data_IF_951945783524
#
_entry.id   IF_951945783524
#
_cell.length_a   1.000
_cell.length_b   1.000
_cell.length_c   1.000
_cell.angle_alpha   90.00
_cell.angle_beta   90.00
_cell.angle_gamma   90.00
#
_symmetry.space_group_name_H-M   'P 1'
#
loop_
_entity.id
_entity.type
_entity.pdbx_description
1 polymer ?
#
# COMPACT_ATOMS: atom_id res chain seq x y z
N UNK A 1 -2.02 -7.96 1.18
CA UNK A 1 -2.06 -9.28 0.05
C UNK A 1 -3.23 -8.12 -0.90
N UNK A 2 -3.03 -9.00 -2.19
CA UNK A 2 -4.13 -8.39 -3.00
C UNK A 2 -5.64 -9.62 -3.05
N UNK A 3 -7.04 -8.57 -3.17
CA UNK A 3 -7.68 -9.40 -4.15
C UNK A 3 -7.44 -10.00 -5.55
N UNK A 4 -7.21 -11.15 -5.58
CA UNK A 4 -6.16 -11.77 -6.94
C UNK A 4 -6.80 -10.93 -8.35
N UNK A 5 -8.50 -11.38 -8.11
CA UNK A 5 -9.20 -10.79 -9.41
C UNK A 5 -9.00 -9.65 -9.95
N UNK A 6 -7.99 -8.54 -8.85
CA UNK A 6 -8.23 -7.30 -9.45
C UNK A 6 -6.86 -6.70 -9.62
N UNK A 7 -5.64 -8.25 -9.37
CA UNK A 7 -4.31 -7.58 -9.68
C UNK A 7 -3.89 -7.04 -11.32
N UNK A 8 -3.11 -6.17 -11.41
CA UNK A 8 -2.79 -5.69 -12.95
C UNK A 8 -1.18 -5.87 -12.37
N UNK A 9 -0.76 -5.44 -13.67
CA UNK A 9 0.58 -4.59 -14.07
C UNK A 9 0.66 -3.39 -14.58
N UNK A 10 1.16 -2.46 -13.71
CA UNK A 10 1.48 -0.75 -14.17
C UNK A 10 2.95 -0.52 -14.37
N UNK A 11 2.87 0.57 -14.88
CA UNK A 11 3.83 1.08 -15.17
C UNK A 11 4.23 2.12 -14.58
N UNK A 12 5.54 3.09 -13.49
CA UNK A 12 5.48 4.23 -13.06
C UNK A 12 5.70 5.39 -14.02
N UNK A 13 5.30 6.65 -14.01
CA UNK A 13 5.29 7.90 -14.47
C UNK A 13 6.22 8.34 -13.96
N UNK A 14 6.00 9.56 -14.28
CA UNK A 14 7.17 10.78 -13.66
C UNK A 14 6.58 11.34 -12.61
N UNK A 15 5.13 11.01 -12.25
CA UNK A 15 4.65 11.42 -11.02
C UNK A 15 4.04 11.05 -10.60
N UNK A 16 4.97 9.64 -10.35
CA UNK A 16 3.78 8.39 -9.71
C UNK A 16 4.35 8.58 -8.20
N UNK A 17 3.25 8.66 -7.48
CA UNK A 17 3.57 9.45 -6.00
C UNK A 17 2.57 7.99 -5.06
N UNK A 18 3.19 7.11 -4.07
CA UNK A 18 2.33 6.51 -3.42
C UNK A 18 2.89 6.66 -2.00
N UNK A 19 1.95 6.22 -1.17
CA UNK A 19 2.12 6.47 0.02
C UNK A 19 2.00 5.27 0.99
N UNK A 20 2.56 5.32 2.47
CA UNK A 20 2.69 4.09 3.07
C UNK A 20 2.67 4.31 4.69
N UNK A 21 1.65 3.81 5.45
CA UNK A 21 1.81 4.01 6.82
C UNK A 21 2.27 2.79 7.21
N UNK A 22 2.91 3.61 8.51
CA UNK A 22 3.81 2.75 9.39
C UNK A 22 3.77 2.73 10.74
N UNK A 23 4.13 2.23 11.42
CA UNK A 23 4.72 2.01 13.00
C UNK A 23 3.72 0.76 14.02
N UNK A 24 4.54 0.56 15.03
CA UNK A 24 4.54 -1.00 15.63
C UNK A 24 5.70 -1.93 14.89
N UNK A 25 4.95 -3.08 14.08
CA UNK A 25 5.68 -4.17 13.60
C UNK A 25 6.13 -3.43 12.27
N UNK A 26 5.71 -2.69 11.47
CA UNK A 26 5.53 -1.95 10.21
C UNK A 26 6.43 -0.83 9.90
N UNK A 27 7.83 -1.40 9.30
CA UNK A 27 8.77 -0.10 8.94
C UNK A 27 8.23 1.00 7.57
N UNK A 28 8.49 2.14 8.49
CA UNK A 28 8.41 3.10 6.86
C UNK A 28 8.84 2.84 5.74
N UNK A 29 9.96 2.01 5.58
CA UNK A 29 9.91 1.44 3.84
C UNK A 29 9.58 -0.39 3.76
N UNK A 30 8.86 -0.03 2.66
CA UNK A 30 8.48 -1.26 2.64
C UNK A 30 7.77 -1.63 1.37
N UNK A 31 7.44 -2.66 0.42
CA UNK A 31 7.38 -3.25 -0.63
C UNK A 31 5.49 -2.55 -0.90
N UNK A 32 4.55 -2.01 0.31
CA UNK A 32 3.49 -2.10 -0.12
C UNK A 32 3.11 -0.57 0.02
N UNK A 33 2.32 0.28 -1.12
CA UNK A 33 1.55 1.37 -1.13
C UNK A 33 0.81 1.50 -1.54
N UNK A 34 0.25 2.61 -0.98
CA UNK A 34 -1.65 2.81 -1.34
C UNK A 34 -1.56 3.97 -1.89
N UNK A 35 -2.48 4.28 -3.51
CA UNK A 35 -2.28 5.26 -4.44
C UNK A 35 -2.62 6.85 -3.90
N UNK A 36 -3.16 7.31 -2.89
CA UNK A 36 -3.86 8.32 -2.52
C UNK A 36 -4.52 8.60 -1.54
N UNK A 37 -4.97 9.62 -0.85
CA UNK A 37 -5.82 9.71 0.29
C UNK A 37 -7.21 9.96 -0.26
N UNK A 38 -8.25 8.75 0.23
CA UNK A 38 -9.50 8.46 -0.29
C UNK A 38 -10.58 8.30 0.61
N UNK A 39 -11.94 7.80 1.22
CA UNK A 39 -12.43 7.36 1.82
C UNK A 39 -11.85 5.75 2.18
N UNK A 40 -11.51 5.00 1.20
CA UNK A 40 -11.07 3.96 1.75
C UNK A 40 -9.48 3.99 1.82
N UNK A 41 -9.06 5.09 2.24
CA UNK A 41 -7.66 5.18 2.57
C UNK A 41 -7.81 4.88 4.49
N UNK A 42 -8.22 3.77 5.13
CA UNK A 42 -8.61 3.33 6.23
C UNK A 42 -8.25 1.72 6.57
N UNK A 43 -7.77 1.54 7.69
CA UNK A 43 -7.48 0.22 8.16
C UNK A 43 -8.16 -0.69 7.60
N UNK A 44 -9.79 -0.42 7.98
CA UNK A 44 -10.31 -1.23 7.29
C UNK A 44 -10.48 -1.74 5.98
N UNK A 45 -10.60 -0.80 4.47
CA UNK A 45 -10.25 -1.09 3.35
C UNK A 45 -8.77 -1.36 2.86
N UNK A 46 -8.13 -0.93 3.78
CA UNK A 46 -6.76 -1.18 3.60
C UNK A 46 -6.40 -2.58 4.06
N UNK A 47 -7.47 -3.36 4.56
CA UNK A 47 -7.09 -4.00 5.21
C UNK A 47 -5.55 -5.06 6.26
N UNK A 48 -5.61 -3.54 7.39
CA UNK A 48 -4.33 -3.70 7.47
C UNK A 48 -4.32 -3.68 9.27
N UNK A 49 -4.57 -4.85 9.70
CA UNK A 49 -5.18 -5.29 11.15
C UNK A 49 -3.63 -4.74 12.39
N UNK A 50 -3.77 -3.97 13.11
CA UNK A 50 -2.94 -3.11 14.36
C UNK A 50 -2.00 -3.73 14.44
N UNK A 51 -2.17 -5.32 14.90
CA UNK A 51 -1.23 -6.35 14.68
C UNK A 51 0.00 -6.43 13.68
N UNK A 52 -0.41 -5.49 12.55
CA UNK A 52 0.17 -5.44 11.51
C UNK A 52 0.73 -4.13 11.30
N UNK A 53 0.39 -3.38 11.81
CA UNK A 53 0.95 -2.11 11.21
C UNK A 53 0.02 -1.11 12.02
N UNK A 54 0.66 -0.53 13.11
CA UNK A 54 -0.14 0.40 14.19
C UNK A 54 -0.65 2.37 13.64
N UNK A 55 -0.18 2.09 12.04
CA UNK A 55 -0.26 3.59 11.59
C UNK A 55 -0.04 4.91 11.83
N UNK A 56 0.46 5.00 12.96
CA UNK A 56 1.06 5.91 13.53
C UNK A 56 1.88 6.71 12.91
N UNK A 57 2.31 6.73 11.76
CA UNK A 57 3.23 7.25 10.77
C UNK A 57 2.93 7.09 9.53
N UNK A 58 2.99 8.06 8.54
CA UNK A 58 2.99 8.24 6.76
C UNK A 58 4.31 8.75 6.35
N UNK A 59 4.41 7.50 5.11
CA UNK A 59 5.70 8.51 4.38
C UNK A 59 5.35 8.23 2.83
N UNK A 60 5.37 9.45 2.27
CA UNK A 60 5.37 9.63 1.01
C UNK A 60 6.50 9.04 -0.14
N UNK A 61 6.66 8.61 -1.05
CA UNK A 61 7.40 8.05 -1.83
C UNK A 61 6.94 7.95 -3.32
N UNK A 62 8.17 9.04 -3.50
CA UNK A 62 7.76 8.45 -5.75
C UNK A 62 8.48 7.42 -5.88
N UNK A 63 7.57 6.76 -7.06
CA UNK A 63 8.29 5.28 -7.64
C UNK A 63 8.85 5.87 -8.88
N UNK A 64 10.18 4.98 -8.85
CA UNK A 64 11.27 5.28 -10.20
C UNK A 64 10.51 5.14 -11.56
N UNK A 65 10.54 6.39 -12.39
CA UNK A 65 10.03 6.08 -13.91
C UNK A 65 10.36 5.24 -14.22
N UNK A 66 9.28 4.18 -14.88
CA UNK A 66 9.74 3.19 -15.63
C UNK A 66 9.60 2.07 -14.58
N UNK A 67 9.56 1.83 -13.54
CA UNK A 67 9.05 0.81 -12.79
C UNK A 67 7.91 0.03 -12.42
N UNK A 68 8.02 -1.06 -12.94
CA UNK A 68 6.88 -2.19 -12.98
C UNK A 68 6.27 -2.27 -11.56
N UNK A 69 4.97 -2.21 -11.65
CA UNK A 69 4.37 -2.26 -10.53
C UNK A 69 2.95 -3.66 -10.41
N UNK A 70 2.80 -3.74 -9.44
CA UNK A 70 1.42 -4.53 -8.73
C UNK A 70 0.80 -3.92 -8.77
N UNK A 71 -0.18 -3.58 -9.01
CA UNK A 71 -1.50 -3.07 -8.56
C UNK A 71 -2.78 -3.72 -8.44
N UNK A 72 -3.34 -3.74 -7.46
CA UNK A 72 -4.92 -4.55 -7.59
C UNK A 72 -5.27 -3.38 -5.76
N UNK A 73 -6.35 -4.45 -5.18
CA UNK A 73 -7.14 -3.85 -4.24
C UNK A 73 -6.73 -4.61 -3.22
N UNK A 74 -6.94 -3.86 -2.37
CA UNK A 74 -6.54 -4.93 -0.47
C UNK A 74 -7.54 -6.07 -0.82
N UNK A 75 -6.82 -7.18 -0.12
CA UNK A 75 -7.64 -8.13 0.24
C UNK A 75 -8.20 -7.95 1.53
N UNK A 76 -9.68 -8.93 2.07
CA UNK A 76 -9.85 -8.67 3.35
C UNK A 76 -9.17 -9.50 4.07
N UNK A 77 -9.16 -9.42 5.41
CA UNK A 77 -8.26 -9.50 6.35
C UNK A 77 -9.39 -10.77 7.58
N UNK A 78 -10.26 -11.56 7.00
CA UNK A 78 -11.30 -11.67 8.09
C UNK A 78 -10.95 -12.70 9.26
N UNK A 79 -9.59 -13.42 9.44
CA UNK A 79 -8.92 -13.70 10.45
C UNK A 79 -9.01 -12.82 11.23
N UNK A 80 -8.38 -11.37 11.03
CA UNK A 80 -7.49 -10.69 12.37
C UNK A 80 -9.66 -10.34 12.73
N UNK A 81 -10.42 -10.09 11.94
CA UNK A 81 -11.82 -9.69 12.11
C UNK A 81 -12.38 -9.09 11.15
N UNK A 82 -14.05 -9.18 11.41
CA UNK A 82 -14.58 -8.64 9.96
C UNK A 82 -14.99 -7.22 9.64
N UNK A 83 -14.28 -6.99 10.58
CA UNK A 83 -13.61 -5.26 9.42
C UNK A 83 -12.77 -4.75 8.92
N UNK A 84 -12.47 -6.03 9.01
CA UNK A 84 -10.98 -5.89 7.57
C UNK A 84 -11.27 -6.19 6.58
N UNK A 85 -12.11 -4.89 6.18
CA UNK A 85 -13.04 -5.66 4.32
C UNK A 85 -11.90 -5.72 3.24
N UNK A 86 -11.24 -4.83 3.27
CA UNK A 86 -10.14 -4.34 2.20
C UNK A 86 -11.09 -3.61 1.06
N UNK A 87 -10.43 -3.46 -0.17
CA UNK A 87 -11.02 -3.08 -1.63
C UNK A 87 -10.41 -1.16 -1.94
N UNK A 88 -9.51 -0.87 -0.52
CA UNK A 88 -8.70 0.03 -1.40
C UNK A 88 -7.38 -0.17 -2.39
N UNK A 89 -7.17 0.28 -3.16
CA UNK A 89 -6.33 0.38 -3.48
C UNK A 89 -4.97 0.57 -3.23
N UNK A 90 -3.74 -0.71 -3.65
CA UNK A 90 -2.76 -0.66 -3.34
C UNK A 90 -1.51 -1.25 -4.19
N UNK A 91 -0.19 -0.54 -3.86
CA UNK A 91 0.40 -0.93 -5.24
C UNK A 91 1.37 -1.95 -4.61
N UNK A 92 2.14 -3.19 -5.47
CA UNK A 92 3.91 -3.93 -4.67
C UNK A 92 4.56 -3.28 -5.52
N UNK A 93 5.83 -3.35 -4.94
CA UNK A 93 6.97 -2.37 -5.65
C UNK A 93 8.07 -3.59 -5.15
N UNK A 94 8.42 -4.38 -6.00
CA UNK A 94 9.62 -5.69 -5.89
C UNK A 94 10.62 -4.77 -5.40
N UNK A 95 11.53 -3.96 -5.92
CA UNK A 95 12.78 -3.48 -5.41
C UNK A 95 12.58 -2.39 -4.88
N UNK A 96 12.77 -2.16 -3.26
CA UNK A 96 12.74 -1.04 -2.99
C UNK A 96 13.66 0.11 -2.98
N UNK A 97 14.71 -0.09 -3.99
CA UNK A 97 15.74 0.81 -4.48
C UNK A 97 14.74 1.71 -5.19
N UNK A 98 13.54 1.56 -5.95
CA UNK A 98 13.06 2.25 -6.81
C UNK A 98 11.96 3.30 -6.15
N UNK A 99 11.71 2.94 -4.68
CA UNK A 99 11.39 4.28 -3.96
C UNK A 99 12.01 5.26 -3.30
N UNK A 100 11.61 6.21 -3.70
CA UNK A 100 12.56 7.81 -3.49
C UNK A 100 11.55 8.43 -2.22
N UNK A 101 11.91 8.46 -1.29
CA UNK A 101 11.46 8.76 0.25
C UNK A 101 11.22 10.33 -0.52
N UNK A 102 10.30 10.92 0.06
CA UNK A 102 9.72 12.53 0.14
C UNK A 102 9.56 12.97 1.26
N UNK A 103 10.18 14.09 1.31
CA UNK A 103 10.38 14.90 2.78
C UNK A 103 8.69 15.74 2.75
#
# INVERSE_FOLDING_TARGET
>A
SFDVETIKLQTAGESTYGLRFYGGNANAEGRYLFETFSPLTNRQNLALPYEWNSMTGIQQFQVRNGTTMITGKAAAQKSFGSQYIGGANQWYINNLEDLIKCR
#
